data_IF_431339167932
#
_entry.id   IF_431339167932
#
_cell.length_a   1.000
_cell.length_b   1.000
_cell.length_c   1.000
_cell.angle_alpha   90.00
_cell.angle_beta   90.00
_cell.angle_gamma   90.00
#
_symmetry.space_group_name_H-M   'P 1'
#
loop_
_entity.id
_entity.type
_entity.pdbx_description
1 polymer ?
#
# COMPACT_ATOMS: atom_id res chain seq x y z
N UNK A 1 -14.36 -18.91 -20.18
CA UNK A 1 -14.66 -17.79 -18.67
C UNK A 1 -14.61 -16.54 -19.62
N UNK A 2 -16.10 -15.74 -18.89
CA UNK A 2 -16.46 -14.81 -19.53
C UNK A 2 -16.42 -13.83 -18.41
N UNK A 3 -15.37 -13.11 -18.78
CA UNK A 3 -14.78 -11.38 -17.95
C UNK A 3 -15.81 -10.11 -18.34
N UNK A 4 -16.75 -9.60 -16.75
CA UNK A 4 -17.68 -8.69 -16.66
C UNK A 4 -16.67 -7.60 -16.14
N UNK A 5 -16.96 -6.58 -16.56
CA UNK A 5 -16.45 -4.94 -15.73
C UNK A 5 -17.54 -5.05 -14.25
N UNK A 6 -16.65 -4.50 -13.37
CA UNK A 6 -16.92 -3.94 -11.84
C UNK A 6 -18.10 -2.86 -12.32
N UNK A 7 -19.40 -3.87 -11.28
CA UNK A 7 -20.42 -2.50 -10.91
C UNK A 7 -20.56 -2.70 -9.57
N UNK A 8 -21.07 -1.17 -9.43
CA UNK A 8 -21.10 -0.55 -7.75
C UNK A 8 -22.47 -0.05 -7.64
N UNK A 9 -23.42 -1.15 -6.78
CA UNK A 9 -24.26 -0.45 -6.64
C UNK A 9 -24.79 0.72 -5.42
N UNK A 10 -25.65 1.80 -5.42
CA UNK A 10 -25.76 2.50 -4.48
C UNK A 10 -26.19 2.28 -3.25
N UNK A 11 -24.93 2.07 -2.33
CA UNK A 11 -25.52 1.59 -0.83
C UNK A 11 -25.65 2.51 0.12
N UNK A 12 -25.84 3.51 0.01
CA UNK A 12 -25.37 4.90 0.85
C UNK A 12 -24.36 4.86 1.62
N UNK A 13 -23.22 4.39 1.13
CA UNK A 13 -21.55 4.64 0.83
C UNK A 13 -21.41 6.03 1.18
N UNK A 14 -20.33 6.47 2.12
CA UNK A 14 -20.13 7.71 2.28
C UNK A 14 -18.73 7.66 1.31
N UNK A 15 -18.65 8.75 0.64
CA UNK A 15 -17.94 8.89 -0.38
C UNK A 15 -16.09 8.78 0.40
N UNK A 16 -15.43 8.67 1.21
CA UNK A 16 -14.35 7.70 1.82
C UNK A 16 -14.44 6.80 1.38
N UNK A 17 -15.65 5.83 2.06
CA UNK A 17 -15.83 4.34 1.32
C UNK A 17 -15.45 3.74 0.05
N UNK A 18 -16.37 4.70 -0.38
CA UNK A 18 -16.23 4.58 -2.05
C UNK A 18 -15.19 4.88 -2.95
N UNK A 19 -13.86 5.62 -2.15
CA UNK A 19 -12.32 5.92 -2.67
C UNK A 19 -12.01 4.51 -2.02
N UNK A 20 -12.10 4.45 -0.52
CA UNK A 20 -11.00 3.12 0.04
C UNK A 20 -11.85 2.00 -0.89
N UNK A 21 -12.59 1.89 -1.50
CA UNK A 21 -13.14 0.61 -2.42
C UNK A 21 -12.50 0.58 -3.87
N UNK A 22 -11.69 1.60 -4.03
CA UNK A 22 -11.13 1.88 -5.06
C UNK A 22 -12.35 2.07 -6.56
N UNK A 23 -13.13 2.02 -6.35
CA UNK A 23 -14.52 2.48 -7.71
C UNK A 23 -13.94 3.53 -8.10
N UNK A 24 -13.39 4.98 -7.50
CA UNK A 24 -12.85 5.97 -8.19
C UNK A 24 -11.38 6.37 -8.35
N UNK A 25 -11.24 6.31 -9.49
CA UNK A 25 -9.53 6.74 -9.31
C UNK A 25 -9.29 7.92 -8.64
N UNK A 26 -7.81 7.75 -8.06
CA UNK A 26 -7.45 8.55 -7.28
C UNK A 26 -7.05 9.86 -7.55
N UNK A 27 -6.63 9.53 -8.60
CA UNK A 27 -6.50 11.43 -9.56
C UNK A 27 -7.57 12.04 -9.80
N UNK A 28 -9.25 11.64 -9.75
CA UNK A 28 -10.07 12.46 -10.08
C UNK A 28 -10.62 12.87 -8.54
N UNK A 29 -9.81 12.69 -7.45
CA UNK A 29 -10.42 12.66 -6.11
C UNK A 29 -10.12 14.39 -5.63
N UNK A 30 -11.38 14.99 -5.46
CA UNK A 30 -10.93 16.36 -5.65
C UNK A 30 -10.20 16.78 -4.06
N UNK A 31 -10.43 16.65 -2.72
CA UNK A 31 -9.60 16.93 -1.89
C UNK A 31 -9.50 15.33 -1.12
N UNK A 32 -7.70 15.00 -1.61
CA UNK A 32 -7.59 13.60 -0.88
C UNK A 32 -7.53 13.80 0.22
N UNK A 33 -6.56 14.41 0.95
CA UNK A 33 -6.39 14.53 2.18
C UNK A 33 -7.47 14.42 3.19
N UNK A 34 -8.78 14.71 3.30
CA UNK A 34 -9.70 14.27 3.56
C UNK A 34 -10.32 13.41 3.92
N UNK A 35 -9.98 12.05 2.71
CA UNK A 35 -9.96 11.01 2.57
C UNK A 35 -8.80 9.81 3.47
N UNK A 36 -8.03 10.54 3.83
CA UNK A 36 -6.27 9.83 4.32
C UNK A 36 -6.83 9.13 6.14
N UNK A 37 -7.74 9.82 6.65
CA UNK A 37 -8.37 9.66 7.87
C UNK A 37 -8.47 7.98 7.71
N UNK A 38 -9.63 7.84 6.74
CA UNK A 38 -9.83 6.48 7.07
C UNK A 38 -8.90 5.50 6.52
N UNK A 39 -7.65 5.78 5.96
CA UNK A 39 -6.59 4.60 5.94
C UNK A 39 -6.30 4.35 7.30
N UNK A 40 -5.95 5.74 8.44
CA UNK A 40 -5.26 5.71 9.23
C UNK A 40 -6.45 4.52 10.30
N UNK A 41 -7.28 4.79 10.08
CA UNK A 41 -8.23 4.07 10.98
C UNK A 41 -8.49 2.61 10.66
N UNK A 42 -7.97 1.98 9.40
CA UNK A 42 -8.06 0.66 8.93
C UNK A 42 -6.69 0.13 9.06
N UNK A 43 -5.68 0.53 8.98
CA UNK A 43 -4.35 0.11 8.61
C UNK A 43 -3.80 0.44 10.28
N UNK A 44 -3.16 -0.57 10.86
CA UNK A 44 -2.54 -0.30 12.10
C UNK A 44 -1.45 0.46 11.91
N UNK A 45 -1.26 1.48 12.78
CA UNK A 45 0.44 2.64 13.20
C UNK A 45 1.61 1.76 12.55
N UNK A 46 1.76 0.74 13.52
CA UNK A 46 3.05 0.05 12.95
C UNK A 46 3.73 -0.37 11.51
N UNK A 47 2.49 -0.61 11.09
CA UNK A 47 2.31 -1.13 9.16
C UNK A 47 2.71 0.46 8.64
N UNK A 48 1.94 1.35 9.45
CA UNK A 48 2.27 2.92 8.23
C UNK A 48 3.69 3.21 8.77
N UNK A 49 4.10 3.11 10.35
CA UNK A 49 5.52 3.30 9.96
C UNK A 49 6.58 2.66 9.51
N UNK A 50 6.83 1.20 9.78
CA UNK A 50 7.30 0.59 8.68
C UNK A 50 6.89 0.55 7.22
N UNK A 51 5.99 1.16 6.63
CA UNK A 51 6.25 1.26 4.86
C UNK A 51 6.73 2.58 4.60
N UNK A 52 6.33 3.79 5.81
CA UNK A 52 6.91 4.61 5.29
C UNK A 52 7.75 5.36 5.67
N UNK A 53 8.47 4.54 7.30
CA UNK A 53 9.55 4.63 7.52
C UNK A 53 9.99 5.93 8.20
N UNK A 54 8.17 6.28 9.09
CA UNK A 54 7.86 7.53 9.38
C UNK A 54 7.87 7.56 11.18
N UNK A 55 8.61 8.59 11.88
CA UNK A 55 8.15 8.24 13.47
C UNK A 55 6.26 8.18 14.06
N UNK A 56 6.55 8.05 15.01
CA UNK A 56 4.83 8.44 15.60
C UNK A 56 4.24 9.48 15.57
N UNK A 57 2.88 9.92 14.65
CA UNK A 57 2.27 11.31 14.36
C UNK A 57 1.20 11.29 15.18
N UNK A 58 0.68 12.58 15.61
CA UNK A 58 -0.15 12.42 16.28
C UNK A 58 -2.09 12.59 15.47
N UNK A 59 -1.51 13.02 13.99
CA UNK A 59 -2.88 13.90 13.19
C UNK A 59 -2.50 13.08 12.09
N UNK A 60 -3.40 13.15 10.88
CA UNK A 60 -3.93 12.65 9.57
C UNK A 60 -2.47 13.82 8.95
N UNK A 61 -2.71 14.73 9.01
CA UNK A 61 -1.81 16.15 8.83
C UNK A 61 0.02 15.87 8.72
N UNK A 62 0.08 15.57 10.35
CA UNK A 62 1.06 15.49 10.59
C UNK A 62 1.93 14.19 10.20
N UNK A 63 1.29 13.03 9.85
CA UNK A 63 1.44 11.94 9.16
C UNK A 63 1.85 12.00 7.58
N UNK A 64 0.79 12.89 7.00
CA UNK A 64 1.08 13.26 5.79
C UNK A 64 2.59 14.24 5.51
N UNK A 65 2.31 14.97 6.77
CA UNK A 65 3.76 16.37 6.51
C UNK A 65 5.15 15.29 6.37
N UNK A 66 4.83 14.63 7.88
CA UNK A 66 6.33 13.57 8.22
C UNK A 66 6.40 12.97 6.90
N UNK A 67 5.82 12.38 5.78
CA UNK A 67 6.10 11.64 4.99
C UNK A 67 6.20 12.17 3.88
N UNK A 68 6.25 13.31 3.53
CA UNK A 68 6.38 14.53 2.81
C UNK A 68 7.60 15.10 2.67
N UNK A 69 8.08 15.44 3.71
CA UNK A 69 9.74 15.97 4.24
C UNK A 69 10.76 14.48 3.75
N UNK A 70 10.05 13.23 4.29
CA UNK A 70 11.19 12.32 3.94
C UNK A 70 11.39 12.02 3.03
N UNK A 71 10.29 12.01 1.93
CA UNK A 71 9.97 11.63 0.70
C UNK A 71 10.54 12.88 -0.28
N UNK A 72 10.77 14.35 -0.21
CA UNK A 72 11.58 15.49 -0.51
C UNK A 72 10.65 15.74 -1.35
N UNK A 73 8.62 15.45 -1.19
CA UNK A 73 8.05 15.77 -1.64
C UNK A 73 6.95 17.23 -1.45
N UNK A 74 8.00 18.33 -1.46
CA UNK A 74 8.01 19.74 -1.02
C UNK A 74 7.57 20.67 -2.56
N UNK A 75 6.47 21.91 -2.21
CA UNK A 75 6.27 22.67 -2.90
C UNK A 75 7.24 23.71 -3.40
N UNK A 76 7.70 24.56 -4.24
CA UNK A 76 8.41 25.57 -4.25
C UNK A 76 8.07 26.33 -3.18
N UNK A 77 9.16 26.74 -1.84
CA UNK A 77 9.25 27.22 -0.66
C UNK A 77 9.20 26.49 0.58
N UNK A 78 9.84 25.33 -0.13
CA UNK A 78 9.89 23.82 1.45
C UNK A 78 8.65 24.00 2.69
N UNK A 79 6.97 24.08 1.47
CA UNK A 79 6.17 23.36 2.07
C UNK A 79 5.97 22.20 1.95
N UNK A 80 5.37 21.00 2.68
CA UNK A 80 5.00 19.82 2.19
C UNK A 80 3.75 19.85 1.24
N UNK A 81 3.94 19.31 0.45
CA UNK A 81 2.77 18.42 -0.82
C UNK A 81 2.05 17.52 -0.30
N UNK A 82 0.99 18.16 0.64
CA UNK A 82 -0.24 17.31 1.25
C UNK A 82 -0.72 16.78 0.14
N UNK A 83 -1.54 17.23 -0.82
CA UNK A 83 -2.43 16.60 -2.00
C UNK A 83 -1.86 15.62 -2.54
N UNK A 84 -0.27 15.88 -2.62
CA UNK A 84 0.59 14.50 -3.80
C UNK A 84 0.69 13.23 -2.48
N UNK A 85 0.91 13.78 -1.72
CA UNK A 85 1.22 12.51 -0.56
C UNK A 85 -0.05 11.92 -0.41
N UNK A 86 -1.24 12.88 -0.39
CA UNK A 86 -2.41 12.02 0.45
C UNK A 86 -2.74 11.11 -0.75
N UNK A 87 -2.87 11.44 -2.15
CA UNK A 87 -3.06 10.85 -3.79
C UNK A 87 -2.03 9.81 -3.75
N UNK A 88 -0.58 9.72 -3.14
CA UNK A 88 0.17 8.18 -3.29
C UNK A 88 -0.42 7.34 -2.17
N UNK A 89 -0.35 7.62 -1.17
CA UNK A 89 -0.96 6.83 0.53
C UNK A 89 -2.39 6.11 0.27
N UNK A 90 -3.52 7.09 -0.72
CA UNK A 90 -4.54 6.23 -1.02
C UNK A 90 -4.26 5.11 -2.10
N UNK A 91 -3.65 5.64 -2.95
CA UNK A 91 -2.99 4.83 -4.29
C UNK A 91 -2.17 3.64 -3.36
N UNK A 92 -1.56 3.57 -2.31
CA UNK A 92 -0.87 2.54 -2.01
C UNK A 92 -1.93 1.75 -1.14
N UNK A 93 -2.79 2.27 -0.52
CA UNK A 93 -4.12 1.55 -0.11
C UNK A 93 -4.41 0.66 -0.90
N UNK A 94 -5.29 1.13 -2.00
CA UNK A 94 -5.80 0.63 -2.69
C UNK A 94 -5.10 -0.98 -3.72
N UNK A 95 -3.62 -0.58 -3.95
CA UNK A 95 -2.79 -1.44 -4.44
C UNK A 95 -2.41 -2.68 -3.04
N UNK A 96 -2.70 -2.63 -1.67
CA UNK A 96 -2.86 -3.69 -0.89
C UNK A 96 -1.17 -3.59 -0.71
N UNK A 97 -0.44 -2.34 -0.88
CA UNK A 97 0.77 -1.97 -0.09
C UNK A 97 0.89 -1.91 0.95
N UNK A 98 -0.43 -1.40 1.99
CA UNK A 98 -0.71 -1.19 3.77
C UNK A 98 -1.26 -2.26 3.81
N UNK A 99 -1.07 -3.22 4.46
CA UNK A 99 -1.76 -4.83 4.93
C UNK A 99 -2.85 -4.25 6.22
N UNK A 100 -4.32 -4.35 5.50
CA UNK A 100 -5.15 -4.74 7.02
C UNK A 100 -6.54 -5.56 6.64
N UNK A 101 -6.85 -5.80 7.46
CA UNK A 101 -7.58 -7.09 7.51
C UNK A 101 -9.11 -6.58 8.21
N UNK A 102 -10.68 -6.94 8.02
CA UNK A 102 -11.47 -6.91 8.60
C UNK A 102 -11.94 -8.28 9.18
N UNK A 103 -11.96 -8.33 10.36
CA UNK A 103 -12.16 -9.61 11.14
C UNK A 103 -13.73 -10.06 10.65
N UNK A 104 -14.04 -11.23 10.76
CA UNK A 104 -15.52 -11.99 10.21
C UNK A 104 -16.15 -11.41 11.44
N UNK A 105 -17.47 -11.34 10.80
CA UNK A 105 -18.69 -10.94 12.49
C UNK A 105 -18.81 -12.51 13.20
N UNK A 106 -18.11 -12.06 14.04
CA UNK A 106 -18.16 -13.48 15.29
C UNK A 106 -16.79 -14.10 15.67
N UNK A 107 -15.64 -13.71 15.22
CA UNK A 107 -14.90 -13.95 14.94
C UNK A 107 -13.80 -13.12 15.52
N UNK A 108 -14.25 -11.78 16.16
CA UNK A 108 -13.32 -11.04 17.15
C UNK A 108 -12.67 -11.67 18.29
N UNK A 109 -12.95 -12.43 18.95
CA UNK A 109 -11.98 -12.77 20.23
C UNK A 109 -10.92 -13.37 20.04
N UNK A 110 -10.96 -15.02 18.70
CA UNK A 110 -10.05 -15.60 17.98
C UNK A 110 -9.28 -14.02 17.72
N UNK A 111 -9.14 -12.69 17.44
CA UNK A 111 -8.36 -12.33 16.37
C UNK A 111 -7.81 -11.23 17.51
N UNK A 112 -8.23 -11.08 18.46
CA UNK A 112 -7.23 -10.33 19.69
C UNK A 112 -6.37 -11.24 20.25
N UNK A 113 -6.29 -12.48 19.84
CA UNK A 113 -5.44 -14.13 20.87
C UNK A 113 -4.16 -14.06 19.77
N UNK A 114 -3.98 -13.73 19.05
CA UNK A 114 -3.00 -14.39 17.87
C UNK A 114 -2.40 -13.46 17.13
N UNK A 115 -2.16 -12.56 18.04
CA UNK A 115 -1.35 -11.40 16.78
C UNK A 115 0.57 -11.34 17.20
N UNK A 116 1.11 -11.82 18.24
CA UNK A 116 2.21 -12.11 19.10
C UNK A 116 3.33 -13.33 17.93
N UNK A 117 2.75 -13.48 16.98
CA UNK A 117 3.53 -14.80 16.24
C UNK A 117 4.37 -14.06 15.39
N UNK A 118 5.89 -14.12 15.19
CA UNK A 118 6.64 -13.51 13.94
C UNK A 118 5.86 -14.54 12.17
N UNK A 119 6.34 -13.57 11.03
CA UNK A 119 6.01 -14.38 9.95
C UNK A 119 6.69 -16.04 9.84
N UNK A 120 5.56 -16.45 9.26
CA UNK A 120 5.92 -17.73 8.67
C UNK A 120 6.63 -17.79 8.02
N UNK A 121 7.97 -17.41 7.47
CA UNK A 121 8.63 -18.41 6.49
C UNK A 121 8.54 -19.60 6.58
N UNK A 122 7.86 -20.22 6.28
CA UNK A 122 7.69 -21.57 5.82
C UNK A 122 8.54 -22.08 4.43
N UNK A 123 9.92 -21.90 5.10
CA UNK A 123 11.02 -22.71 4.31
C UNK A 123 9.84 -24.45 4.24
N UNK A 124 9.21 -24.31 3.34
CA UNK A 124 8.99 -25.88 3.24
C UNK A 124 10.44 -26.72 3.00
N UNK A 125 10.67 -27.47 4.16
CA UNK A 125 11.12 -28.19 4.74
C UNK A 125 10.74 -30.13 3.87
N UNK A 126 10.94 -30.88 3.46
CA UNK A 126 10.75 -32.46 2.71
C UNK A 126 11.58 -32.64 3.96
N UNK A 127 10.55 -33.00 4.58
CA UNK A 127 10.88 -33.90 5.68
C UNK A 127 10.46 -35.38 5.21
N UNK A 128 11.67 -36.03 4.68
CA UNK A 128 11.70 -37.58 4.34
C UNK A 128 12.12 -38.51 5.53
N UNK A 129 10.83 -39.21 5.95
CA UNK A 129 11.07 -40.29 6.93
C UNK A 129 11.48 -41.33 7.15
N UNK A 130 12.69 -41.71 8.01
CA UNK A 130 13.20 -43.11 8.07
C UNK A 130 12.72 -43.81 8.79
N UNK A 131 11.62 -44.92 8.91
CA UNK A 131 11.42 -46.44 9.53
C UNK A 131 11.81 -46.66 10.94
N UNK A 132 10.90 -47.68 10.78
CA UNK A 132 10.71 -48.27 12.58
C UNK A 132 11.64 -48.81 13.34
N UNK A 133 12.20 -49.20 14.24
CA UNK A 133 13.07 -50.23 14.97
C UNK A 133 12.32 -51.89 15.13
N UNK A 134 12.84 -52.16 14.47
CA UNK A 134 12.96 -53.74 14.77
C UNK A 134 14.54 -54.89 14.93
N UNK A 135 14.87 -54.92 16.25
CA UNK A 135 15.86 -55.74 16.98
C UNK A 135 15.72 -57.57 15.90
N UNK A 136 16.72 -57.45 15.94
CA UNK A 136 17.52 -58.88 15.39
C UNK A 136 19.00 -59.35 15.55
N UNK A 137 19.38 -60.60 15.77
CA UNK A 137 20.55 -60.96 16.40
C UNK A 137 21.40 -61.07 15.67
N UNK A 138 22.85 -61.40 16.13
CA UNK A 138 24.13 -62.46 15.38
C UNK A 138 24.50 -62.41 13.94
N UNK A 139 25.78 -61.89 13.96
CA UNK A 139 26.76 -61.94 12.97
C UNK A 139 28.25 -61.74 12.81
N UNK A 140 28.98 -62.50 13.59
CA UNK A 140 30.40 -62.30 13.31
C UNK A 140 31.22 -62.38 12.17
N UNK A 141 32.36 -61.00 11.99
CA UNK A 141 33.75 -61.96 11.40
C UNK A 141 34.45 -60.70 11.12
N UNK A 142 35.61 -60.57 11.51
CA UNK A 142 36.67 -59.62 11.77
C UNK A 142 37.88 -59.79 10.13
N UNK A 143 37.92 -58.51 9.62
CA UNK A 143 39.49 -57.85 9.60
C UNK A 143 39.92 -56.30 8.89
N UNK A 144 40.27 -55.97 9.74
CA UNK A 144 41.63 -54.93 9.28
C UNK A 144 41.68 -54.21 8.11
N UNK A 145 41.92 -52.72 8.68
CA UNK A 145 43.20 -51.83 8.04
C UNK A 145 42.53 -50.73 7.76
N UNK A 146 43.18 -49.66 8.50
CA UNK A 146 43.93 -48.43 7.28
C UNK A 146 43.47 -47.39 6.52
N UNK A 147 43.44 -45.98 6.35
CA UNK A 147 44.35 -44.98 7.36
C UNK A 147 43.59 -44.12 7.19
N UNK A 148 43.83 -42.95 8.50
CA UNK A 148 44.73 -41.47 8.23
C UNK A 148 43.99 -40.61 7.54
N UNK A 149 43.42 -39.80 8.04
CA UNK A 149 44.84 -38.37 8.33
C UNK A 149 44.00 -37.57 7.18
N UNK A 150 44.01 -36.08 7.49
CA UNK A 150 44.51 -35.19 7.93
C UNK A 150 43.34 -33.83 7.91
N UNK A 151 42.94 -33.22 8.19
CA UNK A 151 43.68 -31.48 9.05
C UNK A 151 44.45 -30.89 8.19
N UNK A 152 44.34 -29.94 7.20
CA UNK A 152 43.93 -29.15 7.84
C UNK A 152 43.80 -27.18 7.11
N UNK A 153 43.70 -26.19 6.85
CA UNK A 153 42.84 -24.68 5.97
C UNK A 153 43.91 -24.08 5.46
N UNK A 154 43.18 -23.31 5.24
CA UNK A 154 42.99 -21.71 5.14
C UNK A 154 44.10 -21.19 4.09
N UNK A 155 43.61 -20.08 3.64
CA UNK A 155 44.26 -18.92 2.85
C UNK A 155 43.62 -18.25 2.18
N UNK A 156 42.87 -16.57 2.15
CA UNK A 156 43.66 -15.74 1.89
C UNK A 156 43.44 -14.81 0.83
N UNK A 157 42.98 -13.50 0.32
CA UNK A 157 43.14 -12.88 -0.56
C UNK A 157 43.09 -12.55 -1.89
N UNK A 158 42.16 -11.83 -2.79
CA UNK A 158 42.29 -10.50 -3.45
C UNK A 158 41.14 -9.88 -4.33
N UNK A 159 40.75 -9.00 -3.89
CA UNK A 159 40.29 -7.79 -4.00
C UNK A 159 40.76 -7.84 -6.02
N UNK A 160 39.74 -7.73 -6.72
CA UNK A 160 40.30 -6.80 -8.36
C UNK A 160 38.71 -6.19 -8.58
N UNK A 161 39.24 -4.75 -9.03
CA UNK A 161 37.84 -3.79 -9.46
C UNK A 161 38.24 -4.15 -10.96
N UNK A 162 36.61 -3.58 -11.55
CA UNK A 162 36.78 -3.40 -12.88
C UNK A 162 35.54 -1.99 -12.99
N UNK A 163 35.89 -1.21 -12.88
CA UNK A 163 35.71 -0.05 -13.98
C UNK A 163 35.16 0.04 -15.18
N UNK A 164 34.78 0.27 -15.98
CA UNK A 164 34.66 0.97 -17.10
C UNK A 164 32.61 1.45 -17.74
N UNK A 165 32.81 2.43 -18.36
CA UNK A 165 31.61 2.93 -19.17
C UNK A 165 31.28 1.98 -20.28
N UNK A 166 29.92 2.54 -20.39
CA UNK A 166 29.18 3.03 -21.42
C UNK A 166 28.16 3.64 -21.44
N UNK A 167 28.66 5.33 -22.21
CA UNK A 167 27.35 6.00 -22.54
C UNK A 167 26.62 5.90 -23.95
N UNK A 168 25.62 5.82 -24.27
CA UNK A 168 25.27 6.35 -25.75
C UNK A 168 23.37 6.84 -25.97
N UNK A 169 23.85 8.28 -26.04
CA UNK A 169 22.76 8.69 -27.16
C UNK A 169 21.24 8.52 -27.28
N UNK A 170 20.60 9.61 -26.96
CA UNK A 170 19.99 10.39 -27.92
C UNK A 170 19.30 10.36 -28.56
N UNK A 171 18.06 9.94 -28.94
CA UNK A 171 16.88 9.67 -30.60
C UNK A 171 15.75 10.42 -30.03
N UNK A 172 16.03 11.81 -30.02
CA UNK A 172 14.99 12.91 -30.28
C UNK A 172 14.01 12.14 -31.03
N UNK A 173 12.49 11.97 -31.08
CA UNK A 173 11.36 11.72 -31.92
C UNK A 173 10.75 12.93 -32.19
N UNK A 174 10.73 14.12 -32.12
CA UNK A 174 9.90 15.09 -32.41
C UNK A 174 8.67 14.79 -33.51
N UNK A 175 7.85 14.02 -33.10
CA UNK A 175 6.42 14.49 -33.54
C UNK A 175 5.65 15.34 -33.19
N UNK A 176 5.91 16.69 -34.10
CA UNK A 176 5.80 17.53 -34.42
C UNK A 176 4.60 17.26 -35.34
N UNK A 177 3.24 17.38 -34.95
CA UNK A 177 1.95 17.13 -36.26
C UNK A 177 0.95 17.23 -35.84
N UNK A 178 -0.15 18.20 -34.93
CA UNK A 178 -0.74 18.15 -34.67
C UNK A 178 -1.47 19.58 -34.01
N UNK A 179 -1.44 20.35 -34.95
CA UNK A 179 -1.62 22.04 -34.70
C UNK A 179 -3.00 21.98 -35.16
N UNK A 180 -3.60 22.75 -34.70
CA UNK A 180 -5.21 23.15 -35.30
C UNK A 180 -6.45 22.74 -35.04
N UNK A 181 -6.88 22.84 -33.66
CA UNK A 181 -8.42 23.28 -33.07
C UNK A 181 -9.03 24.61 -32.27
N UNK A 182 -8.51 25.58 -32.95
CA UNK A 182 -8.87 26.84 -32.51
C UNK A 182 -10.41 27.64 -32.92
N UNK A 183 -11.38 26.84 -32.12
CA UNK A 183 -12.34 27.00 -32.56
C UNK A 183 -14.19 26.19 -31.55
N UNK A 184 -13.40 27.06 -30.31
CA UNK A 184 -15.08 26.84 -29.28
C UNK A 184 -14.79 28.15 -27.95
N UNK A 185 -15.01 29.05 -28.99
CA UNK A 185 -15.33 30.38 -28.32
C UNK A 185 -16.95 30.55 -28.46
N UNK A 186 -18.20 30.11 -27.91
CA UNK A 186 -18.83 31.27 -27.85
C UNK A 186 -19.94 30.40 -26.58
N UNK A 187 -20.12 30.14 -25.40
CA UNK A 187 -20.82 30.01 -24.34
C UNK A 187 -20.78 30.42 -23.38
N UNK A 188 -20.00 31.60 -22.99
CA UNK A 188 -20.65 32.01 -21.79
C UNK A 188 -21.60 33.24 -21.96
N UNK A 189 -22.91 32.83 -21.18
CA UNK A 189 -24.21 33.71 -21.09
C UNK A 189 -24.95 33.17 -20.80
N UNK A 190 -26.09 33.59 -19.87
CA UNK A 190 -26.74 32.70 -19.28
C UNK A 190 -27.12 31.50 -18.46
N UNK A 191 -26.62 31.98 -17.10
CA UNK A 191 -27.73 31.28 -15.82
C UNK A 191 -27.32 32.21 -14.75
N UNK A 192 -27.39 33.81 -14.66
CA UNK A 192 -27.82 34.29 -13.62
C UNK A 192 -28.97 34.50 -14.20
N UNK A 193 -30.32 34.19 -13.30
CA UNK A 193 -31.79 34.61 -13.09
C UNK A 193 -32.84 33.18 -12.97
N UNK A 194 -33.44 33.76 -11.63
CA UNK A 194 -34.67 32.92 -11.18
C UNK A 194 -33.99 31.80 -10.41
N UNK A 195 -34.43 31.85 -9.56
CA UNK A 195 -35.45 32.21 -8.02
C UNK A 195 -35.04 32.39 -6.96
N UNK A 196 -35.02 33.67 -6.43
CA UNK A 196 -35.83 34.20 -5.89
C UNK A 196 -37.07 33.92 -5.09
N UNK A 197 -37.74 34.13 -3.86
CA UNK A 197 -38.66 33.32 -3.36
C UNK A 197 -38.90 32.26 -3.36
N UNK A 198 -38.67 31.08 -2.03
CA UNK A 198 -39.82 30.82 -1.53
C UNK A 198 -39.73 31.13 0.12
N UNK A 199 -40.36 31.00 0.60
CA UNK A 199 -41.63 31.26 2.44
C UNK A 199 -40.87 30.91 3.09
N UNK A 200 -39.95 31.71 4.12
CA UNK A 200 -39.73 31.48 5.66
C UNK A 200 -41.10 31.20 6.47
N UNK A 201 -42.19 30.71 6.13
CA UNK A 201 -43.27 30.62 7.31
C UNK A 201 -42.85 29.24 8.03
N UNK A 202 -42.26 29.75 9.04
CA UNK A 202 -41.88 28.83 10.54
C UNK A 202 -42.69 29.33 11.93
N UNK A 203 -43.83 29.04 11.76
CA UNK A 203 -45.24 29.33 12.97
C UNK A 203 -44.07 28.74 14.28
N UNK A 204 -44.04 29.46 15.08
CA UNK A 204 -43.39 29.15 16.23
C UNK A 204 -44.36 28.46 16.91
N UNK A 205 -44.78 27.14 17.09
CA UNK A 205 -45.73 26.21 18.30
C UNK A 205 -44.46 26.10 19.38
N UNK A 206 -44.74 26.32 20.89
CA UNK A 206 -44.12 25.74 21.70
C UNK A 206 -45.34 25.25 22.26
N UNK A 207 -45.67 23.95 22.42
CA UNK A 207 -46.74 23.12 23.40
C UNK A 207 -45.86 22.35 24.18
N UNK A 208 -45.52 23.08 25.30
CA UNK A 208 -45.39 22.20 26.78
C UNK A 208 -46.24 22.99 27.44
N UNK A 209 -46.98 22.00 28.27
CA UNK A 209 -47.21 21.91 30.06
C UNK A 209 -48.58 20.93 29.47
#
# INVERSE_FOLDING_TARGET
MIDCPGVVYPQGDSETQIILKGVVRVENVKDPENHVQGVLDRVKPEHLMRHYGIEEWTDAEDFMTKIAVKQGRLLKGGEPDITAIAKSVLNDFQRGKLPYFVVPPGCEERAKKEFDQAPINEMCADDDEPLADMKSDLGDDEEEKQGSSSADPMSTEQMEEMDEDDELTDVGSLCSGLSDLSGVSDLEEDLEAMHSDDQEEKVCFPYQF
#
